data_IF_780926363357
#
_entry.id   IF_780926363357
#
_cell.length_a   1.000
_cell.length_b   1.000
_cell.length_c   1.000
_cell.angle_alpha   90.00
_cell.angle_beta   90.00
_cell.angle_gamma   90.00
#
_symmetry.space_group_name_H-M   'P 1'
#
loop_
_entity.id
_entity.type
_entity.pdbx_description
1 polymer ?
#
# COMPACT_ATOMS: atom_id res chain seq x y z
N UNK A 1 42.37 11.47 11.28
CA UNK A 1 41.32 11.22 10.74
C UNK A 1 39.62 12.24 10.84
N UNK A 2 39.81 13.05 10.46
CA UNK A 2 38.96 14.22 10.60
C UNK A 2 37.63 13.93 9.41
N UNK A 3 36.58 13.70 10.18
CA UNK A 3 35.13 13.74 9.68
C UNK A 3 34.92 14.77 8.89
N UNK A 4 34.78 14.78 7.51
CA UNK A 4 34.39 15.71 6.84
C UNK A 4 32.93 15.48 7.05
N UNK A 5 32.28 16.37 7.97
CA UNK A 5 30.76 17.08 7.77
C UNK A 5 30.79 17.62 6.56
N UNK A 6 29.84 17.01 5.90
CA UNK A 6 29.20 18.23 4.66
C UNK A 6 28.73 18.90 4.48
N UNK A 7 28.86 20.02 4.12
CA UNK A 7 27.81 21.43 4.50
C UNK A 7 27.28 21.19 3.46
N UNK A 8 25.80 21.68 3.62
CA UNK A 8 24.77 21.70 3.16
C UNK A 8 24.74 22.74 1.98
N UNK A 9 25.48 23.79 1.90
CA UNK A 9 25.71 24.62 0.51
C UNK A 9 27.44 24.58 0.16
N UNK A 10 27.36 23.01 -0.70
CA UNK A 10 28.59 23.07 -1.88
C UNK A 10 28.23 23.80 -3.08
N UNK A 11 28.54 24.35 -3.67
CA UNK A 11 28.63 25.07 -4.92
C UNK A 11 29.06 24.41 -5.88
N UNK A 12 29.52 23.39 -5.20
CA UNK A 12 30.30 22.26 -6.85
C UNK A 12 29.11 21.08 -6.85
N UNK A 13 27.82 21.05 -5.55
CA UNK A 13 26.89 20.18 -6.41
C UNK A 13 26.28 20.03 -7.35
N UNK A 14 26.19 20.01 -9.21
CA UNK A 14 25.89 20.08 -10.27
C UNK A 14 24.55 20.85 -10.12
N UNK A 15 24.36 21.74 -10.70
CA UNK A 15 22.86 22.37 -11.08
C UNK A 15 21.90 20.93 -11.55
N UNK A 16 20.66 20.39 -10.92
CA UNK A 16 20.08 19.17 -10.78
C UNK A 16 18.49 19.70 -12.49
N UNK A 17 19.47 19.46 -13.31
CA UNK A 17 18.44 20.09 -14.54
C UNK A 17 17.79 19.07 -15.50
N UNK A 18 16.92 19.84 -16.24
CA UNK A 18 16.16 18.51 -17.12
C UNK A 18 16.96 17.57 -17.93
N UNK A 19 17.93 17.67 -18.09
CA UNK A 19 19.29 16.62 -18.67
C UNK A 19 19.18 15.51 -17.19
N UNK A 20 19.28 15.93 -15.83
CA UNK A 20 19.06 14.78 -14.97
C UNK A 20 17.64 14.03 -14.96
N UNK A 21 16.54 14.73 -15.29
CA UNK A 21 15.22 13.85 -15.56
C UNK A 21 15.54 13.14 -16.58
N UNK A 22 16.33 13.62 -17.36
CA UNK A 22 16.45 12.29 -19.13
C UNK A 22 16.66 11.24 -18.52
N UNK A 23 18.40 11.42 -17.97
CA UNK A 23 19.14 10.65 -17.31
C UNK A 23 18.26 9.33 -16.64
N UNK A 24 17.66 9.76 -15.40
CA UNK A 24 16.59 9.39 -14.74
C UNK A 24 15.71 8.57 -15.24
N UNK A 25 14.87 9.10 -16.18
CA UNK A 25 13.71 8.68 -17.27
C UNK A 25 14.37 7.38 -18.03
N UNK A 26 15.52 7.62 -18.83
CA UNK A 26 16.08 6.54 -19.52
C UNK A 26 16.35 5.24 -18.90
N UNK A 27 16.78 5.47 -17.33
CA UNK A 27 17.36 4.36 -16.04
C UNK A 27 16.52 3.48 -16.05
N UNK A 28 15.18 4.23 -15.48
CA UNK A 28 14.22 3.42 -15.18
C UNK A 28 13.48 2.71 -16.50
N UNK A 29 13.29 3.01 -17.87
CA UNK A 29 12.73 2.94 -18.99
C UNK A 29 13.82 1.28 -18.96
N UNK A 30 15.15 1.59 -19.06
CA UNK A 30 15.87 0.61 -19.42
C UNK A 30 15.68 -0.94 -18.32
N UNK A 31 15.62 -0.38 -16.75
CA UNK A 31 15.06 -1.40 -15.70
C UNK A 31 13.66 -2.09 -16.55
N UNK A 32 12.87 -1.46 -16.73
CA UNK A 32 11.30 -1.65 -17.25
C UNK A 32 11.67 -2.90 -18.46
N UNK A 33 12.62 -2.51 -18.92
CA UNK A 33 12.46 -3.39 -20.47
C UNK A 33 13.30 -4.76 -20.02
N UNK A 34 14.43 -4.81 -19.13
CA UNK A 34 15.03 -5.48 -18.61
C UNK A 34 14.23 -6.72 -17.66
N UNK A 35 13.07 -5.56 -16.70
CA UNK A 35 12.21 -6.71 -15.97
C UNK A 35 11.35 -7.07 -16.96
N UNK A 36 10.90 -6.80 -18.14
CA UNK A 36 10.03 -7.73 -18.95
C UNK A 36 10.65 -8.28 -20.07
N UNK A 37 11.65 -8.31 -20.08
CA UNK A 37 12.50 -9.61 -20.82
C UNK A 37 12.65 -10.53 -20.23
N UNK A 38 12.84 -10.13 -18.61
CA UNK A 38 13.18 -11.79 -17.95
C UNK A 38 12.06 -12.26 -17.46
N UNK A 39 10.76 -11.48 -17.23
CA UNK A 39 9.51 -12.07 -17.25
C UNK A 39 8.79 -12.82 -18.01
N UNK A 40 9.56 -12.52 -19.85
CA UNK A 40 8.85 -13.55 -20.79
C UNK A 40 10.07 -14.73 -20.67
N UNK A 41 11.37 -14.49 -20.45
CA UNK A 41 12.21 -15.45 -20.29
C UNK A 41 11.68 -16.65 -18.97
N UNK A 42 10.96 -16.35 -18.06
CA UNK A 42 10.99 -16.49 -16.78
C UNK A 42 9.39 -17.71 -16.86
N UNK A 43 8.11 -16.87 -17.82
CA UNK A 43 7.27 -17.46 -17.59
C UNK A 43 7.38 -18.78 -18.60
N UNK A 44 7.90 -19.36 -19.04
CA UNK A 44 8.00 -20.91 -19.61
C UNK A 44 8.66 -21.62 -18.89
N UNK A 45 9.01 -21.78 -17.60
CA UNK A 45 9.88 -22.67 -16.45
C UNK A 45 9.08 -22.80 -15.45
N UNK A 46 8.68 -23.92 -14.68
CA UNK A 46 8.47 -24.14 -13.47
C UNK A 46 9.29 -23.90 -12.24
N UNK A 47 10.52 -23.66 -12.70
CA UNK A 47 11.57 -23.52 -11.55
C UNK A 47 11.53 -22.02 -11.37
N UNK A 48 11.13 -21.18 -12.30
CA UNK A 48 11.31 -19.26 -12.90
C UNK A 48 9.78 -18.97 -11.84
N UNK A 49 9.08 -19.58 -11.13
CA UNK A 49 8.06 -18.90 -10.37
C UNK A 49 8.36 -17.64 -9.61
N UNK A 50 9.35 -17.88 -8.51
CA UNK A 50 10.01 -16.87 -7.77
C UNK A 50 10.86 -15.51 -8.42
N UNK A 51 11.18 -16.00 -9.56
CA UNK A 51 11.78 -14.90 -10.46
C UNK A 51 10.89 -14.70 -11.44
N UNK A 52 10.02 -14.96 -11.88
CA UNK A 52 8.76 -14.30 -12.42
C UNK A 52 7.95 -13.08 -11.61
N UNK A 53 7.97 -13.32 -10.44
CA UNK A 53 7.17 -12.52 -8.94
C UNK A 53 8.24 -11.37 -9.19
N UNK A 54 9.15 -11.24 -9.09
CA UNK A 54 10.01 -10.40 -9.00
C UNK A 54 10.55 -9.37 -9.75
N UNK A 55 10.58 -10.17 -11.27
CA UNK A 55 10.36 -9.55 -12.78
C UNK A 55 9.11 -8.73 -12.42
N UNK A 56 7.86 -9.47 -12.12
CA UNK A 56 6.89 -8.16 -12.00
C UNK A 56 6.89 -7.30 -11.30
N UNK A 57 7.36 -7.48 -10.28
CA UNK A 57 7.68 -6.45 -8.80
C UNK A 57 8.57 -5.57 -9.19
N UNK A 58 9.46 -5.90 -10.19
CA UNK A 58 10.64 -4.79 -10.64
C UNK A 58 9.74 -3.89 -12.11
N UNK A 59 8.92 -5.10 -12.93
CA UNK A 59 8.12 -4.04 -13.86
C UNK A 59 7.23 -2.89 -12.98
N UNK A 60 6.50 -3.65 -12.49
CA UNK A 60 5.63 -2.14 -11.47
C UNK A 60 6.16 -1.36 -10.73
N UNK A 61 7.83 -1.19 -10.20
CA UNK A 61 8.23 -0.37 -9.60
C UNK A 61 8.96 0.96 -11.01
N UNK A 62 9.70 0.42 -11.77
CA UNK A 62 9.64 0.74 -12.90
C UNK A 62 8.71 1.99 -13.19
N UNK A 63 7.79 1.64 -13.59
CA UNK A 63 5.98 1.90 -14.88
C UNK A 63 5.91 2.99 -13.16
N UNK A 64 5.54 2.80 -11.90
CA UNK A 64 5.24 3.67 -11.05
C UNK A 64 5.97 4.89 -10.78
N UNK A 65 7.11 4.55 -11.49
CA UNK A 65 8.18 5.52 -11.16
C UNK A 65 7.96 6.53 -12.22
N UNK A 66 8.15 6.01 -13.39
CA UNK A 66 8.29 6.63 -14.61
C UNK A 66 6.82 7.98 -14.46
N UNK A 67 5.97 7.23 -14.13
CA UNK A 67 4.59 7.40 -14.30
C UNK A 67 4.50 9.00 -13.00
N UNK A 68 5.12 8.77 -11.95
CA UNK A 68 5.55 9.73 -10.80
C UNK A 68 6.50 10.82 -11.51
N UNK A 69 7.57 10.58 -12.06
CA UNK A 69 8.27 11.73 -12.62
C UNK A 69 7.48 12.36 -14.03
N UNK A 70 6.50 11.95 -14.51
CA UNK A 70 5.44 12.36 -15.82
C UNK A 70 4.59 13.44 -14.71
N UNK A 71 4.13 13.13 -13.63
CA UNK A 71 3.43 13.89 -12.82
C UNK A 71 3.95 15.07 -12.11
N UNK A 72 5.23 14.85 -11.53
CA UNK A 72 5.98 16.18 -11.06
C UNK A 72 6.45 17.14 -11.80
N UNK A 73 7.13 16.18 -12.89
CA UNK A 73 8.25 17.30 -13.72
C UNK A 73 7.27 17.88 -15.05
N UNK A 74 5.64 17.42 -15.27
CA UNK A 74 4.88 18.07 -16.59
C UNK A 74 5.64 18.85 -17.43
N UNK A 75 5.59 19.54 -16.41
CA UNK A 75 5.72 21.31 -17.14
C UNK A 75 7.25 21.22 -18.24
N UNK A 76 8.04 20.26 -18.20
CA UNK A 76 9.29 20.14 -18.43
C UNK A 76 9.16 18.89 -19.29
N UNK A 77 8.18 18.33 -19.91
CA UNK A 77 7.91 17.40 -20.83
C UNK A 77 6.94 17.75 -21.60
N UNK A 78 7.14 16.87 -22.71
CA UNK A 78 6.01 17.02 -23.66
C UNK A 78 4.37 16.37 -22.96
N UNK A 79 3.44 17.54 -23.56
CA UNK A 79 2.19 17.70 -22.89
C UNK A 79 1.48 16.28 -23.24
N UNK A 80 1.12 16.58 -24.25
CA UNK A 80 0.53 15.62 -25.03
C UNK A 80 0.85 14.43 -24.77
N UNK A 81 2.31 13.82 -24.83
CA UNK A 81 2.83 12.53 -24.27
C UNK A 81 2.68 12.11 -23.36
N UNK A 82 2.65 13.49 -22.62
CA UNK A 82 2.83 12.99 -20.81
C UNK A 82 1.49 12.58 -20.43
N UNK A 83 0.46 13.07 -21.03
CA UNK A 83 -1.13 13.01 -20.73
C UNK A 83 -1.39 11.46 -21.21
N UNK A 84 -1.04 11.37 -22.02
CA UNK A 84 -1.36 9.62 -22.94
C UNK A 84 -1.10 8.73 -22.17
N UNK A 85 0.31 8.82 -21.76
CA UNK A 85 1.61 8.06 -21.09
C UNK A 85 0.70 7.13 -19.68
N UNK A 86 0.73 8.68 -18.92
CA UNK A 86 0.45 8.43 -17.56
C UNK A 86 -0.75 7.57 -17.13
N UNK A 87 -1.87 7.52 -18.04
CA UNK A 87 -3.21 6.76 -17.74
C UNK A 87 -2.50 5.32 -17.93
N UNK A 88 -1.97 4.71 -19.10
CA UNK A 88 -1.53 3.60 -19.20
C UNK A 88 -0.42 2.96 -19.05
N UNK A 89 0.60 4.17 -17.73
CA UNK A 89 1.39 2.86 -16.33
C UNK A 89 0.54 2.46 -15.60
N UNK A 90 -0.27 4.04 -15.16
CA UNK A 90 -1.63 3.17 -14.28
C UNK A 90 -2.27 2.07 -14.44
N UNK A 91 -2.76 2.32 -15.38
CA UNK A 91 -3.31 0.96 -15.94
C UNK A 91 -2.65 -0.58 -15.27
N UNK A 92 -0.84 -0.10 -16.16
CA UNK A 92 -0.28 -1.28 -16.04
C UNK A 92 -0.02 -1.60 -14.55
N UNK A 93 0.40 -0.78 -14.30
CA UNK A 93 0.91 -1.22 -13.09
C UNK A 93 -0.02 -1.14 -11.62
N UNK A 94 -1.33 -1.03 -11.87
CA UNK A 94 -2.30 -1.59 -10.90
C UNK A 94 -2.74 -2.87 -11.43
N UNK A 95 -3.28 -3.26 -12.58
CA UNK A 95 -3.13 -4.37 -13.07
C UNK A 95 -2.12 -5.95 -12.64
N UNK A 96 -1.24 -5.58 -13.21
CA UNK A 96 0.34 -6.50 -12.58
C UNK A 96 -0.01 -6.64 -10.97
N UNK A 97 -0.33 -5.48 -9.84
CA UNK A 97 -0.83 -5.24 -8.72
C UNK A 97 -1.78 -6.12 -8.04
N UNK A 98 -2.85 -6.31 -8.59
CA UNK A 98 -3.67 -7.34 -8.10
C UNK A 98 -3.46 -8.59 -7.55
N UNK A 99 -2.77 -9.39 -8.16
CA UNK A 99 -2.51 -10.88 -7.92
C UNK A 99 -1.64 -10.57 -6.35
N UNK A 100 -0.66 -9.85 -6.22
CA UNK A 100 -0.08 -10.05 -5.32
C UNK A 100 -0.84 -9.16 -4.10
N UNK A 101 -1.29 -8.20 -4.50
CA UNK A 101 -2.36 -7.63 -3.33
C UNK A 101 -3.14 -8.44 -2.70
N UNK A 102 -3.81 -9.73 -3.76
CA UNK A 102 -4.86 -10.16 -2.79
C UNK A 102 -3.98 -11.95 -2.14
N UNK A 103 -2.93 -11.73 -2.38
CA UNK A 103 -2.86 -12.93 -1.47
C UNK A 103 -1.35 -12.19 -0.01
N UNK A 104 -1.28 -10.74 -0.77
CA UNK A 104 -0.80 -10.35 0.86
C UNK A 104 -1.94 -10.06 1.81
N UNK A 105 -3.61 -9.55 0.82
CA UNK A 105 -4.71 -9.56 2.07
C UNK A 105 -5.48 -11.07 2.25
N UNK A 106 -4.89 -12.08 2.05
CA UNK A 106 -4.89 -13.47 2.15
C UNK A 106 -4.12 -13.78 3.34
N UNK A 107 -2.87 -13.61 3.45
CA UNK A 107 -2.15 -14.05 4.57
C UNK A 107 -2.01 -12.97 5.54
N UNK A 108 -2.36 -11.68 5.53
CA UNK A 108 -2.89 -11.16 7.17
C UNK A 108 -4.23 -11.22 7.46
N UNK A 109 -5.26 -11.46 7.12
CA UNK A 109 -6.50 -12.07 7.03
C UNK A 109 -6.63 -12.83 7.93
N UNK A 110 -5.56 -14.37 7.57
CA UNK A 110 -5.55 -15.33 7.95
C UNK A 110 -4.42 -15.85 9.14
N UNK A 111 -3.20 -14.23 9.34
CA UNK A 111 -3.01 -14.40 10.56
C UNK A 111 -3.68 -13.20 11.17
N UNK A 112 -4.47 -13.10 11.13
CA UNK A 112 -5.24 -12.42 11.92
C UNK A 112 -6.33 -13.09 12.44
N UNK A 113 -6.45 -14.15 12.31
CA UNK A 113 -7.74 -14.66 12.14
C UNK A 113 -7.12 -15.98 13.25
N UNK A 114 -6.05 -16.35 13.12
CA UNK A 114 -4.95 -17.37 14.09
C UNK A 114 -4.85 -17.01 15.36
N UNK A 115 -4.19 -15.34 15.10
CA UNK A 115 -4.42 -14.31 16.82
C UNK A 115 -5.83 -14.28 17.52
N UNK A 116 -6.41 -13.79 16.61
CA UNK A 116 -7.92 -13.45 17.25
C UNK A 116 -8.16 -15.19 18.20
N UNK A 117 -8.49 -15.89 16.97
CA UNK A 117 -8.74 -17.59 18.07
C UNK A 117 -8.31 -17.84 18.88
N UNK A 118 -6.50 -17.66 18.77
CA UNK A 118 -5.29 -17.61 20.25
C UNK A 118 -5.88 -16.98 20.81
N UNK A 119 -6.12 -15.57 21.03
CA UNK A 119 -6.62 -14.69 21.93
C UNK A 119 -7.97 -14.60 22.78
N UNK A 120 -8.71 -15.58 22.07
CA UNK A 120 -9.72 -15.68 22.92
C UNK A 120 -9.76 -16.48 24.40
N UNK A 121 -9.05 -15.80 25.47
CA UNK A 121 -9.09 -15.82 26.39
C UNK A 121 -9.13 -14.04 26.82
N UNK A 122 -10.47 -13.35 26.35
CA UNK A 122 -11.08 -12.12 27.12
C UNK A 122 -10.44 -11.84 28.91
N UNK A 123 -10.22 -10.86 29.14
CA UNK A 123 -9.89 -10.26 30.58
C UNK A 123 -11.36 -10.52 31.06
N UNK A 124 -11.40 -11.69 31.94
CA UNK A 124 -12.86 -11.40 33.46
C UNK A 124 -12.72 -10.21 34.02
N UNK A 125 -13.83 -9.64 33.12
CA UNK A 125 -14.99 -8.10 34.37
C UNK A 125 -14.43 -9.15 35.39
N UNK A 126 -13.24 -8.08 36.28
CA UNK A 126 -13.78 -8.29 37.74
C UNK A 126 -14.46 -8.18 38.20
N UNK A 127 -15.81 -8.58 38.30
CA UNK A 127 -16.60 -8.64 39.44
C UNK A 127 -16.52 -9.52 40.62
N UNK A 128 -15.79 -8.39 41.21
CA UNK A 128 -15.46 -9.40 42.54
C UNK A 128 -17.15 -9.47 43.52
N UNK A 129 -17.08 -10.97 43.79
CA UNK A 129 -18.40 -11.75 44.32
C UNK A 129 -17.52 -12.71 45.17
N UNK A 130 -17.56 -12.88 46.42
CA UNK A 130 -16.95 -13.58 47.65
C UNK A 130 -17.88 -14.56 47.44
N UNK A 131 -16.79 -16.13 47.68
CA UNK A 131 -17.23 -17.19 48.56
C UNK A 131 -18.54 -17.76 48.82
N UNK A 132 -18.60 -18.98 48.36
CA UNK A 132 -18.61 -20.39 48.71
C UNK A 132 -19.25 -21.50 48.31
N UNK A 133 -18.23 -22.48 48.79
CA UNK A 133 -18.73 -23.57 48.83
C UNK A 133 -18.76 -25.03 47.61
N UNK A 134 -18.65 -25.93 47.95
CA UNK A 134 -18.35 -27.51 47.36
C UNK A 134 -19.67 -28.45 46.59
N UNK A 135 -19.33 -28.96 45.49
CA UNK A 135 -19.79 -30.45 45.13
C UNK A 135 -21.02 -29.68 44.19
N UNK A 136 -21.23 -30.40 42.67
CA UNK A 136 -21.88 -31.70 42.03
C UNK A 136 -20.76 -31.41 40.67
N UNK A 137 -21.24 -32.52 40.67
CA UNK A 137 -21.04 -33.55 39.36
C UNK A 137 -21.77 -33.39 38.22
N UNK A 138 -21.51 -32.73 36.84
CA UNK A 138 -22.64 -32.50 35.70
C UNK A 138 -23.07 -30.82 35.75
N UNK A 139 -23.38 -30.76 33.93
CA UNK A 139 -23.26 -31.48 32.83
C UNK A 139 -22.34 -30.37 32.20
N UNK A 140 -21.32 -30.97 31.15
CA UNK A 140 -20.69 -30.06 30.76
C UNK A 140 -20.94 -28.56 29.97
N UNK A 141 -20.21 -27.34 30.91
CA UNK A 141 -20.68 -26.14 31.16
C UNK A 141 -20.74 -25.28 29.65
N UNK A 142 -22.09 -24.77 29.56
CA UNK A 142 -22.22 -24.02 27.76
C UNK A 142 -21.09 -23.35 27.63
N UNK A 143 -20.15 -22.48 28.26
CA UNK A 143 -19.15 -21.64 28.03
C UNK A 143 -18.25 -22.71 26.84
N UNK A 144 -18.25 -23.88 27.57
CA UNK A 144 -17.14 -24.52 26.44
C UNK A 144 -17.68 -24.67 25.16
N UNK A 145 -18.99 -25.03 24.95
CA UNK A 145 -19.90 -25.34 23.67
C UNK A 145 -19.44 -23.97 22.68
N UNK A 146 -19.99 -22.93 23.96
CA UNK A 146 -19.70 -21.53 23.00
C UNK A 146 -18.59 -21.03 22.40
N UNK A 147 -17.44 -21.82 22.95
CA UNK A 147 -16.27 -21.47 22.68
C UNK A 147 -16.12 -22.55 21.57
N UNK A 148 -15.88 -23.93 21.63
CA UNK A 148 -15.96 -24.12 20.41
C UNK A 148 -16.98 -23.98 19.16
N UNK A 149 -17.80 -23.27 19.29
CA UNK A 149 -18.83 -22.90 18.27
C UNK A 149 -17.95 -21.42 17.54
N UNK A 150 -17.06 -20.98 18.73
CA UNK A 150 -16.41 -19.65 18.02
C UNK A 150 -14.83 -20.26 17.66
N UNK A 151 -14.61 -20.91 17.90
CA UNK A 151 -13.12 -21.44 16.98
C UNK A 151 -14.33 -22.11 15.85
N UNK A 152 -14.90 -22.45 15.83
CA UNK A 152 -15.35 -23.80 14.46
C UNK A 152 -15.83 -22.39 13.29
N UNK A 153 -16.17 -21.24 14.21
CA UNK A 153 -16.58 -19.95 13.37
C UNK A 153 -15.65 -19.50 12.77
N UNK A 154 -14.59 -19.23 13.26
CA UNK A 154 -13.28 -18.64 12.66
C UNK A 154 -12.75 -19.73 11.88
N UNK A 155 -12.80 -20.84 12.07
CA UNK A 155 -12.19 -21.80 10.88
C UNK A 155 -12.87 -21.73 9.34
N UNK A 156 -14.26 -21.85 9.66
CA UNK A 156 -15.25 -21.33 8.28
C UNK A 156 -14.88 -19.79 7.72
N UNK A 157 -14.55 -19.24 8.82
CA UNK A 157 -14.53 -17.89 8.44
C UNK A 157 -12.90 -17.54 7.40
N UNK A 158 -12.04 -18.16 7.79
CA UNK A 158 -10.42 -18.81 7.29
C UNK A 158 -11.02 -18.95 5.73
N UNK A 159 -11.74 -20.59 5.73
CA UNK A 159 -12.21 -21.01 4.06
C UNK A 159 -12.32 -20.58 3.57
N UNK A 160 -13.99 -19.66 4.05
CA UNK A 160 -14.28 -18.97 3.11
C UNK A 160 -13.62 -17.71 2.46
N UNK A 161 -12.81 -16.81 3.21
CA UNK A 161 -11.85 -15.66 2.90
C UNK A 161 -10.84 -15.95 1.83
N UNK A 162 -9.79 -17.74 2.50
CA UNK A 162 -9.00 -18.33 1.59
C UNK A 162 -10.32 -18.62 0.20
N UNK A 163 -10.86 -19.25 -0.06
CA UNK A 163 -12.20 -19.37 -1.30
C UNK A 163 -11.84 -18.12 -1.96
N UNK A 164 -12.70 -17.14 -1.64
CA UNK A 164 -12.88 -16.12 -2.46
C UNK A 164 -11.63 -15.22 -2.52
N UNK A 165 -10.67 -14.85 -1.75
CA UNK A 165 -9.30 -14.23 -2.48
C UNK A 165 -8.49 -15.30 -3.29
N UNK A 166 -8.14 -16.35 -3.19
CA UNK A 166 -7.49 -17.70 -4.07
C UNK A 166 -8.28 -17.52 -5.61
N UNK A 167 -9.66 -17.43 -5.58
CA UNK A 167 -10.62 -17.53 -6.54
C UNK A 167 -9.93 -15.91 -7.28
N UNK A 168 -10.14 -14.86 -6.21
CA UNK A 168 -10.05 -13.49 -7.07
C UNK A 168 -8.69 -13.03 -7.81
N UNK A 169 -7.68 -13.86 -6.91
CA UNK A 169 -5.60 -13.95 -6.84
C UNK A 169 -6.35 -14.72 -8.34
N UNK A 170 -7.09 -15.70 -8.53
CA UNK A 170 -6.29 -16.66 -9.68
C UNK A 170 -6.75 -16.07 -11.21
N UNK A 171 -7.83 -14.68 -11.33
CA UNK A 171 -8.48 -14.08 -12.26
C UNK A 171 -7.94 -12.81 -11.86
N UNK A 172 -7.02 -12.51 -11.22
CA UNK A 172 -6.22 -11.18 -11.64
C UNK A 172 -4.94 -12.12 -12.46
N UNK A 173 -4.54 -12.78 -12.02
CA UNK A 173 -3.34 -13.43 -13.14
C UNK A 173 -3.75 -13.79 -13.90
N UNK A 174 -4.97 -14.60 -14.51
CA UNK A 174 -5.14 -14.29 -15.82
C UNK A 174 -5.42 -13.28 -16.48
N UNK A 175 -5.67 -12.19 -15.93
CA UNK A 175 -5.88 -10.59 -16.35
C UNK A 175 -4.71 -10.22 -16.57
N UNK A 176 -3.71 -10.35 -15.87
CA UNK A 176 -2.62 -9.69 -15.94
C UNK A 176 -1.60 -10.19 -17.63
N UNK A 177 -1.61 -11.34 -17.30
CA UNK A 177 -1.21 -12.42 -18.94
C UNK A 177 -2.08 -11.85 -19.78
N UNK A 178 -3.79 -11.98 -19.93
CA UNK A 178 -3.96 -11.28 -20.94
C UNK A 178 -3.53 -9.81 -21.04
N UNK A 179 -3.55 -8.97 -19.82
CA UNK A 179 -3.12 -7.53 -20.17
C UNK A 179 -1.16 -7.48 -21.40
N UNK A 180 -0.84 -8.22 -19.96
CA UNK A 180 1.20 -8.56 -20.78
C UNK A 180 0.83 -8.94 -22.25
N UNK A 181 -0.07 -9.27 -22.50
CA UNK A 181 -0.64 -10.01 -24.33
C UNK A 181 -1.20 -9.42 -25.00
N UNK A 182 -1.66 -8.44 -24.78
CA UNK A 182 -2.15 -7.05 -25.47
C UNK A 182 -1.91 -6.24 -26.33
N UNK A 183 -2.17 -6.18 -27.18
CA UNK A 183 -1.96 -4.95 -28.13
C UNK A 183 -1.72 -3.11 -27.24
N UNK A 184 -2.94 -3.01 -26.39
CA UNK A 184 -2.08 -1.72 -25.34
C UNK A 184 -1.34 -1.69 -24.77
N UNK A 185 -1.12 -3.17 -23.95
CA UNK A 185 0.39 -3.30 -23.73
C UNK A 185 1.91 -3.70 -24.14
N UNK A 186 1.99 -3.52 -25.62
CA UNK A 186 2.51 -3.46 -26.88
C UNK A 186 3.14 -2.01 -27.16
N UNK A 187 1.72 -1.41 -27.37
CA UNK A 187 2.34 -0.20 -27.63
C UNK A 187 2.90 1.01 -26.15
N UNK A 188 2.77 0.58 -24.94
CA UNK A 188 3.06 1.24 -23.65
C UNK A 188 4.25 0.77 -23.96
N UNK A 189 5.08 -0.52 -24.28
CA UNK A 189 6.26 -0.93 -23.94
C UNK A 189 7.40 -0.48 -25.18
N UNK A 190 6.60 -0.13 -26.44
CA UNK A 190 7.37 0.59 -27.31
C UNK A 190 7.42 1.67 -27.03
N UNK A 191 6.69 2.43 -26.48
CA UNK A 191 6.52 3.82 -25.91
C UNK A 191 8.12 4.18 -24.97
N UNK A 192 7.87 3.04 -23.86
CA UNK A 192 9.12 3.09 -23.05
C UNK A 192 10.36 2.66 -24.10
N UNK A 193 10.38 1.73 -24.66
CA UNK A 193 11.52 1.79 -25.40
C UNK A 193 11.96 3.20 -26.15
N UNK A 194 11.29 3.23 -26.90
CA UNK A 194 11.76 5.16 -27.06
C UNK A 194 12.27 5.97 -25.87
N UNK A 195 11.59 5.62 -24.76
CA UNK A 195 11.87 6.81 -23.88
C UNK A 195 13.27 6.07 -23.33
N UNK A 196 13.65 5.16 -23.48
CA UNK A 196 15.16 4.70 -23.18
C UNK A 196 16.31 5.06 -23.74
N UNK A 197 16.02 5.74 -25.52
CA UNK A 197 16.98 6.76 -26.04
C UNK A 197 16.55 7.86 -25.82
N UNK A 198 15.49 8.07 -26.01
CA UNK A 198 14.88 9.73 -26.56
C UNK A 198 14.14 10.10 -25.22
N UNK A 199 13.86 11.11 -25.04
CA UNK A 199 13.24 11.84 -23.43
C UNK A 199 12.44 13.15 -24.13
N UNK A 200 10.97 13.22 -24.01
CA UNK A 200 10.36 14.41 -25.19
C UNK A 200 10.60 15.38 -23.77
N UNK A 201 11.75 15.97 -23.57
CA UNK A 201 12.04 17.00 -23.22
C UNK A 201 11.39 18.50 -23.74
N UNK A 202 10.62 19.43 -23.36
CA UNK A 202 10.39 20.87 -24.04
C UNK A 202 11.79 21.29 -24.43
N UNK A 203 11.72 22.32 -25.30
CA UNK A 203 12.73 23.02 -25.53
C UNK A 203 13.42 23.80 -24.50
N UNK A 204 12.87 24.24 -23.78
CA UNK A 204 13.41 25.28 -22.63
C UNK A 204 13.98 24.43 -20.88
N UNK A 205 13.82 22.80 -21.10
CA UNK A 205 13.43 21.72 -20.05
C UNK A 205 15.14 21.19 -19.65
N UNK A 206 15.92 21.59 -21.08
CA UNK A 206 17.04 21.04 -20.90
C UNK A 206 18.16 21.74 -19.47
N UNK A 207 18.34 23.14 -19.50
CA UNK A 207 18.64 24.06 -18.52
C UNK A 207 18.16 24.19 -17.40
N UNK A 208 16.81 23.67 -17.20
CA UNK A 208 15.49 24.34 -16.50
C UNK A 208 16.12 23.63 -15.29
N UNK A 209 16.33 23.88 -13.92
CA UNK A 209 16.34 23.53 -12.28
C UNK A 209 15.04 22.47 -12.17
N UNK A 210 15.66 21.37 -11.50
CA UNK A 210 14.36 20.48 -11.29
C UNK A 210 13.93 20.69 -9.75
N UNK A 211 14.85 21.77 -8.63
CA UNK A 211 13.86 22.28 -7.79
C UNK A 211 12.61 22.49 -6.99
N UNK A 212 12.38 23.68 -7.87
CA UNK A 212 11.28 24.35 -7.76
C UNK A 212 9.94 23.20 -8.39
N UNK A 213 9.80 22.30 -8.85
CA UNK A 213 8.74 21.42 -9.12
C UNK A 213 8.82 20.34 -7.79
N UNK A 214 9.78 19.77 -7.69
CA UNK A 214 10.06 18.76 -6.57
C UNK A 214 9.46 19.83 -5.19
N UNK A 215 9.87 20.94 -5.33
CA UNK A 215 9.52 21.74 -3.78
C UNK A 215 7.95 21.78 -4.01
N UNK A 216 7.32 21.96 -5.01
CA UNK A 216 6.19 21.76 -4.98
C UNK A 216 5.64 20.72 -4.48
N UNK A 217 6.10 19.38 -4.77
CA UNK A 217 5.60 17.99 -4.58
C UNK A 217 5.77 17.71 -3.13
N UNK A 218 6.69 18.44 -2.40
CA UNK A 218 6.50 18.56 -0.79
C UNK A 218 5.78 19.46 -0.06
N UNK A 219 5.47 20.66 -1.10
CA UNK A 219 4.34 21.75 -0.57
C UNK A 219 3.31 20.87 -0.60
N UNK A 220 3.12 20.28 -1.52
CA UNK A 220 1.43 19.18 -1.74
C UNK A 220 1.39 18.13 -0.74
N UNK A 221 2.52 17.66 -0.49
CA UNK A 221 2.34 16.82 0.68
C UNK A 221 1.82 17.28 1.96
N UNK A 222 2.54 18.04 2.30
CA UNK A 222 3.18 18.38 3.96
C UNK A 222 0.95 19.33 3.46
N UNK A 223 0.66 20.01 2.88
CA UNK A 223 -1.08 20.73 2.95
C UNK A 223 -1.88 19.69 2.85
N UNK A 224 -1.22 18.19 2.53
CA UNK A 224 -2.83 17.23 2.26
C UNK A 224 -2.30 16.62 4.09
N UNK A 225 -0.95 16.50 4.40
CA UNK A 225 -0.89 15.96 5.78
C UNK A 225 -1.12 17.12 7.10
N UNK A 226 -1.32 18.42 7.11
CA UNK A 226 -1.94 19.70 7.03
C UNK A 226 -3.81 19.09 7.23
N UNK A 227 -3.93 19.08 6.88
CA UNK A 227 -5.23 18.61 6.08
C UNK A 227 -5.74 17.35 6.47
N UNK A 228 -5.30 16.71 7.11
CA UNK A 228 -5.41 15.32 7.64
C UNK A 228 -6.23 15.57 9.09
N UNK A 229 -7.30 14.79 9.17
CA UNK A 229 -8.23 14.52 10.57
C UNK A 229 -7.11 13.66 11.79
N UNK A 230 -5.86 14.17 12.16
CA UNK A 230 -5.24 14.07 13.14
C UNK A 230 -5.45 14.37 14.39
N UNK A 231 -6.23 14.62 14.73
CA UNK A 231 -6.98 14.86 16.28
C UNK A 231 -7.38 13.80 16.25
N UNK A 232 -9.05 12.86 15.64
CA UNK A 232 -9.45 11.94 15.71
C UNK A 232 -8.64 10.40 16.01
N UNK A 233 -7.27 10.60 15.02
CA UNK A 233 -6.20 9.63 15.27
C UNK A 233 -6.16 9.09 16.56
N UNK A 234 -5.93 10.06 17.61
CA UNK A 234 -5.61 9.85 19.03
C UNK A 234 -6.48 9.12 20.01
N UNK A 235 -7.54 8.84 19.80
CA UNK A 235 -8.47 8.05 20.32
C UNK A 235 -8.53 6.46 20.30
N UNK A 236 -8.15 5.43 20.63
CA UNK A 236 -8.05 3.85 19.88
C UNK A 236 -9.74 3.63 19.23
N UNK A 237 -10.71 4.35 20.24
CA UNK A 237 -12.18 4.12 20.00
C UNK A 237 -13.23 5.05 19.69
N UNK A 238 -12.59 5.36 17.87
CA UNK A 238 -13.24 6.26 17.80
C UNK A 238 -14.99 6.07 17.49
N UNK A 239 -15.89 5.94 18.20
CA UNK A 239 -17.44 5.73 18.26
C UNK A 239 -17.96 5.90 17.28
N UNK A 240 -17.20 6.83 16.03
CA UNK A 240 -17.52 7.04 15.03
C UNK A 240 -18.03 6.26 13.79
N UNK A 241 -16.77 5.34 13.66
CA UNK A 241 -16.27 4.32 13.39
C UNK A 241 -17.12 3.17 13.32
N UNK A 242 -17.86 2.99 14.24
CA UNK A 242 -18.90 1.52 14.63
C UNK A 242 -20.47 2.51 14.03
N UNK A 243 -20.56 3.61 14.28
CA UNK A 243 -21.59 4.06 13.46
C UNK A 243 -21.84 4.23 12.23
N UNK A 244 -20.74 4.74 11.55
CA UNK A 244 -20.65 4.30 9.84
C UNK A 244 -20.53 2.67 9.30
N UNK A 245 -20.04 1.64 10.17
CA UNK A 245 -19.82 0.89 9.98
C UNK A 245 -20.95 -0.24 9.73
N UNK A 246 -21.94 0.36 10.33
CA UNK A 246 -23.50 -0.07 10.28
C UNK A 246 -24.25 -0.20 9.14
N UNK A 247 -23.65 0.95 8.14
CA UNK A 247 -24.64 1.13 6.81
C UNK A 247 -24.47 0.51 6.07
N UNK A 248 -25.10 -0.56 5.31
CA UNK A 248 -25.50 -0.96 4.08
C UNK A 248 -24.55 -1.06 2.78
N UNK A 249 -23.88 0.17 2.82
CA UNK A 249 -24.14 0.59 1.52
C UNK A 249 -22.28 0.44 1.58
N UNK A 250 -21.59 -0.70 0.59
CA UNK A 250 -20.06 -0.43 0.34
C UNK A 250 -19.27 0.94 0.35
N UNK A 251 -19.50 1.81 0.75
CA UNK A 251 -19.11 2.86 0.44
C UNK A 251 -18.01 3.18 1.57
N UNK A 252 -16.62 3.60 1.08
CA UNK A 252 -15.14 3.62 1.50
C UNK A 252 -15.62 4.45 2.68
N UNK A 253 -14.81 3.44 3.91
CA UNK A 253 -14.89 4.69 5.33
C UNK A 253 -14.57 6.27 4.81
N UNK A 254 -15.22 7.22 4.87
CA UNK A 254 -15.07 8.26 4.13
C UNK A 254 -13.76 9.25 4.58
N UNK A 255 -13.11 8.81 6.18
CA UNK A 255 -11.95 8.94 6.60
C UNK A 255 -10.58 8.44 5.73
N UNK A 256 -10.79 7.21 5.23
CA UNK A 256 -9.61 6.52 4.37
C UNK A 256 -9.23 7.03 3.21
N UNK A 257 -9.69 8.13 2.41
CA UNK A 257 -9.46 8.80 1.26
C UNK A 257 -8.69 9.76 1.00
N UNK A 258 -8.76 10.39 2.14
CA UNK A 258 -7.40 11.77 2.59
C UNK A 258 -6.17 10.68 2.90
N UNK A 259 -6.29 9.74 3.69
CA UNK A 259 -4.86 9.02 4.04
C UNK A 259 -4.24 8.31 2.60
N UNK A 260 -5.21 7.76 1.81
CA UNK A 260 -4.56 7.67 0.54
C UNK A 260 -3.83 8.06 -0.23
N UNK A 261 -4.73 9.45 -0.53
CA UNK A 261 -4.20 10.68 -1.11
C UNK A 261 -2.51 11.17 -0.79
N UNK A 262 -2.55 11.34 0.81
CA UNK A 262 -1.30 11.37 1.33
C UNK A 262 -0.18 10.62 0.77
N UNK A 263 -1.04 9.04 1.20
CA UNK A 263 0.33 8.21 0.69
C UNK A 263 0.61 8.25 -1.13
N UNK A 264 -0.36 8.61 -2.00
CA UNK A 264 0.37 8.83 -3.48
C UNK A 264 1.18 10.08 -3.38
N UNK A 265 1.13 11.27 -2.68
CA UNK A 265 1.65 12.39 -2.48
C UNK A 265 2.85 12.01 -1.87
N UNK A 266 3.28 11.01 -0.38
CA UNK A 266 4.46 10.64 -0.19
C UNK A 266 5.53 10.09 -1.52
N UNK A 267 4.75 9.35 -2.19
CA UNK A 267 5.26 8.10 -3.41
C UNK A 267 5.81 9.26 -3.82
N UNK A 268 5.08 10.31 -4.66
CA UNK A 268 5.71 11.29 -5.85
C UNK A 268 6.33 12.15 -5.81
N UNK A 269 6.55 12.51 -4.09
CA UNK A 269 7.87 13.53 -3.60
C UNK A 269 8.98 12.20 -3.22
N UNK A 270 8.93 11.07 -2.99
CA UNK A 270 9.97 10.17 -2.86
C UNK A 270 10.50 10.03 -3.86
N UNK A 271 9.89 10.00 -5.36
CA UNK A 271 10.44 9.80 -6.68
C UNK A 271 10.88 11.51 -7.48
N UNK A 272 10.52 12.74 -6.95
CA UNK A 272 10.80 13.33 -7.53
C UNK A 272 12.45 13.87 -6.75
N UNK A 273 12.38 12.98 -5.25
CA UNK A 273 13.48 13.17 -4.67
C UNK A 273 14.50 11.96 -5.46
N UNK A 274 14.20 10.93 -6.30
CA UNK A 274 15.34 9.77 -6.82
C UNK A 274 15.51 10.38 -7.84
N UNK A 275 14.70 11.81 -8.46
CA UNK A 275 15.39 12.04 -9.30
C UNK A 275 16.33 13.43 -9.68
N UNK A 276 16.05 13.66 -8.27
CA UNK A 276 17.29 15.47 -7.84
C UNK A 276 18.34 14.93 -7.50
N UNK A 277 18.80 13.52 -6.96
CA UNK A 277 19.88 13.15 -6.64
C UNK A 277 20.13 11.92 -7.70
N UNK A 278 19.55 11.31 -8.31
CA UNK A 278 20.33 10.48 -9.54
C UNK A 278 20.35 9.46 -8.54
N UNK A 279 19.43 8.73 -7.65
CA UNK A 279 19.40 7.92 -7.05
C UNK A 279 20.51 7.70 -5.49
N UNK A 280 21.29 8.49 -5.45
CA UNK A 280 22.20 8.29 -4.59
C UNK A 280 21.83 8.79 -3.17
N UNK A 281 20.86 8.69 -2.90
CA UNK A 281 20.15 9.78 -1.35
C UNK A 281 20.94 8.89 -0.27
N UNK A 282 21.14 9.35 1.09
CA UNK A 282 21.02 8.45 2.11
C UNK A 282 19.62 8.20 2.37
N UNK A 283 18.95 6.84 2.41
CA UNK A 283 18.08 6.15 2.96
C UNK A 283 17.12 6.76 4.29
N UNK A 284 16.25 8.19 3.83
CA UNK A 284 15.58 9.20 4.91
C UNK A 284 14.50 7.86 5.57
N UNK A 285 14.84 7.34 6.50
CA UNK A 285 14.51 6.28 7.62
C UNK A 285 13.12 6.93 7.63
N UNK A 286 13.12 8.27 8.15
CA UNK A 286 11.84 8.84 8.54
C UNK A 286 10.54 8.81 7.01
N UNK A 287 11.05 8.77 6.33
CA UNK A 287 10.18 8.83 4.68
C UNK A 287 9.62 7.39 4.56
N UNK A 288 10.99 6.33 4.84
CA UNK A 288 10.40 4.94 4.77
C UNK A 288 9.14 4.88 6.05
N UNK A 289 9.47 5.14 6.91
CA UNK A 289 8.92 4.78 8.19
C UNK A 289 7.25 5.20 7.94
N UNK A 290 7.37 6.61 7.33
CA UNK A 290 5.85 7.31 6.97
C UNK A 290 5.35 6.18 6.17
N UNK A 291 5.68 6.16 4.83
CA UNK A 291 5.54 5.44 3.92
C UNK A 291 4.74 4.10 4.62
N UNK A 292 5.56 3.04 5.20
CA UNK A 292 5.40 2.00 5.92
C UNK A 292 3.88 2.41 6.26
N UNK A 293 3.89 2.96 7.58
CA UNK A 293 2.89 3.61 8.16
C UNK A 293 1.47 3.21 7.02
N UNK A 294 2.12 4.53 5.76
CA UNK A 294 0.63 4.17 4.99
C UNK A 294 0.49 3.11 4.19
N UNK A 295 1.45 2.32 4.16
CA UNK A 295 1.14 0.61 3.41
C UNK A 295 0.76 0.28 4.39
N UNK A 296 0.40 0.19 5.76
CA UNK A 296 -0.27 -0.99 6.55
C UNK A 296 -1.42 -0.26 6.81
N UNK A 297 -1.80 1.25 6.70
CA UNK A 297 -3.02 1.76 6.37
C UNK A 297 -3.79 0.90 5.35
N UNK A 298 -3.51 1.06 4.11
CA UNK A 298 -4.03 0.64 3.02
C UNK A 298 -4.48 -0.83 2.70
N UNK A 299 -3.67 -1.85 3.29
CA UNK A 299 -3.63 -2.83 3.41
C UNK A 299 -4.33 -3.24 4.58
N UNK A 300 -4.53 -2.87 5.74
CA UNK A 300 -5.99 -2.91 6.55
C UNK A 300 -7.29 -2.46 6.38
N UNK A 301 -7.36 -1.34 5.78
CA UNK A 301 -8.73 -0.56 5.27
C UNK A 301 -8.90 -1.87 3.66
N UNK A 302 -8.03 -1.94 3.07
CA UNK A 302 -8.53 -2.95 2.36
C UNK A 302 -8.72 -4.95 2.83
N UNK A 303 -8.31 -4.87 3.70
CA UNK A 303 -8.50 -6.39 4.75
C UNK A 303 -9.98 -6.06 5.14
N UNK A 304 -10.17 -5.38 5.67
CA UNK A 304 -11.35 -4.88 6.67
C UNK A 304 -12.48 -4.60 5.91
N UNK A 305 -12.32 -3.97 4.86
CA UNK A 305 -13.40 -4.24 3.65
C UNK A 305 -13.72 -5.47 3.02
N UNK A 306 -12.69 -6.45 2.97
CA UNK A 306 -12.74 -8.06 2.39
C UNK A 306 -13.67 -8.48 3.27
N UNK A 307 -13.20 -8.24 4.73
CA UNK A 307 -13.99 -9.33 5.87
C UNK A 307 -15.34 -8.78 5.76
N UNK A 308 -15.91 -7.54 5.66
CA UNK A 308 -17.43 -7.05 5.69
C UNK A 308 -18.15 -7.68 4.20
N UNK A 309 -17.13 -7.64 3.46
CA UNK A 309 -18.07 -8.05 2.17
C UNK A 309 -18.06 -9.65 2.02
N UNK A 310 -16.86 -9.98 2.60
CA UNK A 310 -17.07 -11.72 2.99
C UNK A 310 -18.52 -11.92 3.92
N UNK A 311 -18.48 -11.43 5.03
CA UNK A 311 -19.91 -11.60 5.93
C UNK A 311 -21.20 -11.35 5.25
N UNK A 312 -21.16 -10.96 4.12
CA UNK A 312 -22.55 -10.63 3.11
C UNK A 312 -22.90 -11.91 2.37
N UNK A 313 -21.87 -12.55 2.31
CA UNK A 313 -22.25 -14.32 1.82
C UNK A 313 -23.40 -14.87 2.04
N UNK A 314 -24.57 -14.89 1.44
CA UNK A 314 -25.53 -15.44 1.83
C UNK A 314 -25.70 -17.40 2.68
N UNK A 315 -26.15 -17.42 3.28
CA UNK A 315 -25.93 -18.71 4.34
C UNK A 315 -25.05 -19.33 4.59
N UNK A 316 -24.31 -18.38 5.20
CA UNK A 316 -22.96 -18.59 6.22
C UNK A 316 -23.69 -18.52 7.50
N UNK A 317 -23.10 -19.52 8.27
CA UNK A 317 -23.47 -19.63 9.57
C UNK A 317 -23.06 -18.46 10.78
N UNK A 318 -24.17 -18.26 11.28
CA UNK A 318 -24.11 -16.73 12.72
C UNK A 318 -22.84 -16.62 13.05
N UNK A 319 -21.99 -18.13 13.60
CA UNK A 319 -20.27 -17.88 13.73
C UNK A 319 -19.70 -17.54 13.16
N UNK A 320 -19.73 -17.84 12.44
CA UNK A 320 -18.76 -17.42 11.17
C UNK A 320 -18.43 -15.87 10.78
N UNK A 321 -20.15 -15.37 10.76
CA UNK A 321 -20.63 -13.56 10.23
C UNK A 321 -19.76 -13.44 11.49
N UNK A 322 -20.07 -13.29 13.09
CA UNK A 322 -19.47 -12.87 14.12
C UNK A 322 -18.38 -12.57 14.39
N UNK A 323 -17.01 -14.53 13.87
CA UNK A 323 -16.14 -14.54 13.29
C UNK A 323 -15.29 -12.91 12.25
N UNK A 324 -16.09 -13.06 10.80
CA UNK A 324 -15.49 -11.78 10.40
C UNK A 324 -16.08 -10.94 10.65
N UNK A 325 -16.89 -10.66 11.70
CA UNK A 325 -17.18 -9.10 12.37
C UNK A 325 -16.06 -8.18 13.12
N UNK A 326 -15.61 -9.54 13.88
CA UNK A 326 -14.24 -9.47 15.18
C UNK A 326 -13.24 -9.25 14.14
N UNK A 327 -13.15 -10.27 12.89
CA UNK A 327 -11.65 -9.68 12.00
C UNK A 327 -11.92 -8.24 11.32
N UNK A 328 -13.07 -7.64 10.95
CA UNK A 328 -13.17 -6.57 10.42
C UNK A 328 -12.57 -5.50 11.59
N UNK A 329 -13.31 -5.58 12.53
CA UNK A 329 -13.23 -4.68 14.02
C UNK A 329 -11.33 -4.53 14.11
N UNK A 330 -10.71 -5.72 14.29
CA UNK A 330 -9.53 -5.59 14.41
C UNK A 330 -8.57 -4.78 13.23
N UNK A 331 -9.13 -5.26 11.93
CA UNK A 331 -8.17 -5.06 10.89
C UNK A 331 -9.06 -3.04 10.97
N UNK A 332 -9.98 -2.53 11.35
CA UNK A 332 -10.58 -1.08 11.63
C UNK A 332 -9.06 -0.65 12.56
N UNK A 333 -8.89 -1.52 13.72
CA UNK A 333 -7.88 -0.87 14.74
C UNK A 333 -6.92 -1.13 14.28
N UNK A 334 -6.27 -1.59 13.35
CA UNK A 334 -5.01 -1.89 12.63
C UNK A 334 -4.49 -0.38 11.50
N UNK A 335 -6.14 0.09 11.25
CA UNK A 335 -5.81 1.16 10.66
C UNK A 335 -5.80 2.29 11.38
N UNK A 336 -5.91 2.79 12.34
CA UNK A 336 -5.74 3.52 13.63
C UNK A 336 -4.71 3.54 14.28
N UNK A 337 -3.91 2.45 14.50
CA UNK A 337 -2.90 2.09 14.74
C UNK A 337 -1.50 2.91 13.79
N UNK A 338 -2.35 2.24 12.73
CA UNK A 338 -1.48 2.59 11.54
C UNK A 338 -1.18 4.36 10.86
N UNK A 339 -2.37 5.09 11.44
CA UNK A 339 -2.74 6.56 11.67
C UNK A 339 -1.70 7.14 12.38
N UNK A 340 -2.18 6.69 13.62
CA UNK A 340 -0.99 7.39 15.03
C UNK A 340 0.61 6.68 14.70
N UNK A 341 1.13 5.71 14.05
CA UNK A 341 2.26 5.17 13.55
C UNK A 341 2.83 6.48 12.68
N UNK A 342 2.29 6.60 11.78
CA UNK A 342 2.40 7.75 10.36
C UNK A 342 2.36 9.00 11.47
N UNK A 343 1.74 9.58 12.32
CA UNK A 343 1.40 10.81 13.04
C UNK A 343 2.68 10.65 13.85
N UNK A 344 3.24 9.93 14.46
CA UNK A 344 4.54 9.69 14.93
C UNK A 344 5.84 9.70 14.76
N UNK A 345 6.03 8.89 13.33
CA UNK A 345 7.21 8.84 12.29
C UNK A 345 7.05 10.60 11.49
N UNK A 346 5.95 10.71 11.57
CA UNK A 346 6.21 12.65 11.16
C UNK A 346 6.82 14.03 11.95
N UNK A 347 5.96 13.68 13.25
CA UNK A 347 5.82 14.93 13.99
C UNK A 347 7.34 14.47 14.75
N UNK A 348 7.89 13.78 14.44
CA UNK A 348 9.49 13.16 14.89
C UNK A 348 10.54 14.39 14.29
N UNK A 349 10.18 15.20 12.97
CA UNK A 349 10.54 16.35 12.83
C UNK A 349 10.27 17.55 12.62
N UNK A 350 9.18 18.16 13.49
CA UNK A 350 8.82 19.18 14.02
C UNK A 350 9.55 19.22 15.48
N UNK A 351 9.49 18.08 16.28
CA UNK A 351 10.11 18.36 17.32
C UNK A 351 11.86 18.79 17.45
N UNK A 352 12.67 18.66 16.65
CA UNK A 352 14.02 18.64 16.08
C UNK A 352 14.23 20.11 15.98
N UNK A 353 14.07 21.05 16.15
CA UNK A 353 14.62 22.69 15.41
C UNK A 353 14.72 23.00 17.67
N UNK A 354 16.08 23.05 17.84
CA UNK A 354 16.52 24.65 18.35
C UNK A 354 17.39 25.29 17.42
#
# INVERSE_FOLDING_TARGET
MAQQHLDPTDPTAGVVTGESLAGYLRAQATEFLRALRLHRETGGSAAGAGESVDAARALRRSARRISGSLHTFRPLLDPDWSEEMRPELAWLSGTLGLEHAYEGRLERLLLALHRLSGAAVFPAQAVATTSASANSAGPAHPAAQERGNLTVGAAKAGALLERQLTLARTRAHSTALQALGSSRFHAVADKVAVLASEVPLTPAAATTDLRPPAAAAEERLTDAVTALPLVTAGHPYNAEALVHGLSPDPAPHPQDGPWHQVRLLLRLHRYAREVLHGGKLPVEVRLLTAGQALNRHRDASEAAAAAAQAARTPRIAPATAYALGVLHADQRHEVEAARFAFQQAWQKQTAKVP
#
